data_IF_816756829463
#
_entry.id   IF_816756829463
#
_cell.length_a   1.000
_cell.length_b   1.000
_cell.length_c   1.000
_cell.angle_alpha   90.00
_cell.angle_beta   90.00
_cell.angle_gamma   90.00
#
_symmetry.space_group_name_H-M   'P 1'
#
loop_
_entity.id
_entity.type
_entity.pdbx_description
1 polymer ?
#
# COMPACT_ATOMS: atom_id res chain seq x y z
N UNK A 1 7.75 18.72 -10.80
CA UNK A 1 7.43 19.91 -10.33
C UNK A 1 6.37 19.95 -9.06
N UNK A 2 6.91 20.32 -8.39
CA UNK A 2 5.68 20.48 -7.02
C UNK A 2 5.61 21.58 -7.16
N UNK A 3 3.91 21.93 -6.49
CA UNK A 3 3.38 23.25 -6.45
C UNK A 3 3.68 23.13 -5.64
N UNK A 4 3.89 24.54 -5.19
CA UNK A 4 4.02 25.14 -3.43
C UNK A 4 3.34 26.79 -3.67
N UNK A 5 1.88 26.34 -2.51
CA UNK A 5 1.62 27.66 -2.04
C UNK A 5 2.51 28.93 -1.22
N UNK A 6 1.85 29.73 -1.89
CA UNK A 6 2.63 31.13 -1.77
C UNK A 6 2.87 31.35 -0.21
N UNK A 7 3.15 30.52 0.47
CA UNK A 7 2.83 31.26 2.21
C UNK A 7 3.78 29.74 2.51
N UNK A 8 4.97 29.85 4.00
CA UNK A 8 4.67 29.01 4.12
C UNK A 8 3.68 28.55 5.64
N UNK A 9 3.17 27.54 5.68
CA UNK A 9 2.27 26.54 6.52
C UNK A 9 2.84 25.10 6.44
N UNK A 10 3.55 24.86 7.47
CA UNK A 10 4.52 23.67 7.51
C UNK A 10 3.24 22.09 7.86
N UNK A 11 1.63 22.65 7.23
CA UNK A 11 1.21 21.88 8.28
C UNK A 11 0.25 21.27 6.83
N UNK A 12 0.46 21.29 5.88
CA UNK A 12 -0.29 20.73 4.39
C UNK A 12 -1.79 20.55 4.57
N UNK A 13 -2.28 21.72 5.05
CA UNK A 13 -3.39 22.65 5.26
C UNK A 13 -2.98 23.89 4.40
N UNK A 14 -3.84 24.34 3.02
CA UNK A 14 -3.56 25.74 2.58
C UNK A 14 -4.70 26.47 3.48
N UNK A 15 -3.68 27.61 4.36
CA UNK A 15 -4.25 28.84 4.47
C UNK A 15 -5.63 29.48 4.04
N UNK A 16 -6.24 30.14 4.80
CA UNK A 16 -7.50 30.89 4.00
C UNK A 16 -6.59 31.99 2.74
N UNK A 17 -7.27 31.95 1.99
CA UNK A 17 -6.30 32.98 1.22
C UNK A 17 -5.44 32.03 -0.06
N UNK A 18 -4.75 31.53 0.16
CA UNK A 18 -3.96 30.79 -0.56
C UNK A 18 -4.43 30.05 -1.54
N UNK A 19 -3.78 30.13 -2.94
CA UNK A 19 -4.58 29.70 -3.94
C UNK A 19 -3.29 28.84 -4.64
N UNK A 20 -3.75 27.60 -5.71
CA UNK A 20 -2.42 27.41 -6.46
C UNK A 20 -2.80 27.49 -7.81
N UNK A 21 -2.10 28.27 -8.63
CA UNK A 21 -2.06 28.84 -10.10
C UNK A 21 -1.92 27.94 -11.49
N UNK A 22 -2.42 27.21 -12.04
CA UNK A 22 -1.42 26.85 -13.10
C UNK A 22 -1.66 27.58 -14.56
N UNK A 23 -0.27 27.29 -15.04
CA UNK A 23 -0.66 28.49 -16.56
C UNK A 23 -1.47 29.84 -16.66
N UNK A 24 -1.29 30.42 -15.34
CA UNK A 24 -2.02 31.53 -15.14
C UNK A 24 -3.67 31.61 -14.55
N UNK A 25 -4.33 30.12 -14.27
CA UNK A 25 -5.65 29.76 -14.16
C UNK A 25 -5.68 29.54 -12.82
N UNK A 26 -6.97 29.86 -11.95
CA UNK A 26 -6.53 28.99 -10.44
C UNK A 26 -7.16 27.62 -10.41
N UNK A 27 -6.47 26.95 -9.67
CA UNK A 27 -6.78 25.75 -9.28
C UNK A 27 -7.78 25.51 -8.04
N UNK A 28 -9.06 24.66 -8.50
CA UNK A 28 -9.65 24.35 -7.18
C UNK A 28 -9.43 23.46 -6.63
N UNK A 29 -9.11 23.29 -5.02
CA UNK A 29 -8.38 22.81 -4.22
C UNK A 29 -9.62 22.18 -3.91
N UNK A 30 -9.69 20.29 -4.23
CA UNK A 30 -10.60 19.38 -3.70
C UNK A 30 -9.96 18.33 -2.11
N UNK A 31 -10.94 18.07 -1.69
CA UNK A 31 -10.74 17.46 -0.34
C UNK A 31 -10.20 15.93 -0.83
N UNK A 32 -11.09 15.61 -1.59
CA UNK A 32 -10.64 14.13 -2.09
C UNK A 32 -11.07 13.98 -3.16
N UNK A 33 -10.19 13.36 -4.32
CA UNK A 33 -10.57 12.88 -5.65
C UNK A 33 -10.56 11.49 -6.00
N UNK A 34 -10.69 11.36 -7.06
CA UNK A 34 -10.78 9.41 -7.59
C UNK A 34 -10.45 9.64 -8.64
N UNK A 35 -9.19 8.95 -8.94
CA UNK A 35 -8.06 9.05 -10.11
C UNK A 35 -7.66 7.26 -10.12
N UNK A 36 -8.60 6.60 -11.39
CA UNK A 36 -8.24 5.09 -11.73
C UNK A 36 -8.58 4.12 -10.83
N UNK A 37 -9.85 4.57 -10.06
CA UNK A 37 -10.51 3.64 -9.30
C UNK A 37 -9.57 3.99 -7.54
N UNK A 38 -8.73 4.80 -7.52
CA UNK A 38 -8.53 4.88 -6.16
C UNK A 38 -8.67 6.33 -5.61
N UNK A 39 -8.95 6.89 -4.34
CA UNK A 39 -9.81 7.53 -3.41
C UNK A 39 -8.79 8.50 -2.88
N UNK A 40 -7.78 9.56 -3.80
CA UNK A 40 -7.28 10.70 -2.77
C UNK A 40 -7.71 11.62 -2.32
N UNK A 41 -7.40 11.28 -0.64
CA UNK A 41 -8.01 12.43 0.13
C UNK A 41 -6.73 12.97 1.10
N UNK A 42 -6.58 14.24 1.39
CA UNK A 42 -5.50 14.99 2.09
C UNK A 42 -5.01 14.16 2.36
N UNK A 43 -2.96 14.41 1.98
CA UNK A 43 -2.74 13.56 2.94
C UNK A 43 -2.23 13.94 4.05
N UNK A 44 -2.35 13.06 5.18
CA UNK A 44 -1.65 13.11 6.70
C UNK A 44 -0.48 12.44 7.34
N UNK A 45 0.22 12.86 7.85
CA UNK A 45 1.32 12.32 8.00
C UNK A 45 1.23 10.80 8.84
N UNK A 46 -0.18 10.76 9.54
CA UNK A 46 -0.21 9.30 10.06
C UNK A 46 -1.08 8.10 8.75
N UNK A 47 -1.84 8.79 8.33
CA UNK A 47 -2.35 7.92 7.28
C UNK A 47 -2.13 8.34 5.77
N UNK A 48 -1.24 8.83 5.29
CA UNK A 48 -0.81 8.62 3.68
C UNK A 48 -1.90 8.14 2.88
N UNK A 49 -1.70 7.15 2.24
CA UNK A 49 -2.37 6.78 0.92
C UNK A 49 -3.18 5.69 1.96
N UNK A 50 -2.85 5.17 2.82
CA UNK A 50 -3.89 3.85 3.58
C UNK A 50 -5.18 4.02 3.61
N UNK A 51 -5.96 5.50 3.31
CA UNK A 51 -7.29 5.50 2.83
C UNK A 51 -8.06 5.18 1.42
N UNK A 52 -7.19 4.71 0.57
CA UNK A 52 -7.40 3.68 -0.79
C UNK A 52 -7.79 2.27 0.06
N UNK A 53 -6.87 2.06 0.73
CA UNK A 53 -6.77 0.85 1.52
C UNK A 53 -8.62 0.36 1.90
N UNK A 54 -8.86 1.01 2.67
CA UNK A 54 -10.62 1.02 3.47
C UNK A 54 -11.27 1.11 2.31
N UNK A 55 -11.14 1.49 1.06
CA UNK A 55 -12.20 2.16 0.04
C UNK A 55 -12.23 0.43 -0.67
N UNK A 56 -11.13 -0.03 -0.93
CA UNK A 56 -10.77 -1.61 -1.58
C UNK A 56 -11.17 -2.40 -0.63
N UNK A 57 -10.98 -2.42 0.96
CA UNK A 57 -11.62 -3.25 1.72
C UNK A 57 -13.28 -3.39 1.64
N UNK A 58 -13.99 -2.29 1.10
CA UNK A 58 -15.46 -2.65 0.85
C UNK A 58 -15.81 -3.00 -0.09
N UNK A 59 -14.71 -2.92 -1.45
CA UNK A 59 -15.24 -3.34 -2.61
C UNK A 59 -14.58 -4.84 -2.62
N UNK A 60 -13.72 -5.14 -2.23
CA UNK A 60 -13.31 -6.49 -2.13
C UNK A 60 -14.02 -7.19 -0.59
N UNK A 61 -15.02 -7.13 -0.08
CA UNK A 61 -15.87 -7.81 0.56
C UNK A 61 -17.11 -7.85 -0.13
N UNK A 62 -17.60 -6.97 -0.58
CA UNK A 62 -18.46 -7.24 -1.58
C UNK A 62 -18.24 -8.03 -2.64
N UNK A 63 -17.22 -7.77 -3.62
CA UNK A 63 -16.63 -9.06 -4.31
C UNK A 63 -16.48 -10.70 -3.64
N UNK A 64 -16.12 -10.67 -2.33
CA UNK A 64 -15.79 -11.46 -1.95
C UNK A 64 -17.47 -12.56 -1.63
N UNK A 65 -18.28 -11.28 -0.81
CA UNK A 65 -19.68 -12.07 -0.75
C UNK A 65 -19.99 -12.61 -2.01
N UNK A 66 -20.24 -12.09 -3.44
CA UNK A 66 -20.33 -12.04 -4.34
C UNK A 66 -20.28 -13.23 -4.93
N UNK A 67 -18.58 -13.62 -4.92
CA UNK A 67 -18.06 -14.54 -5.25
C UNK A 67 -18.52 -15.59 -4.59
N UNK A 68 -19.04 -16.05 -2.82
CA UNK A 68 -19.19 -16.82 -2.29
C UNK A 68 -20.57 -17.40 -2.49
N UNK A 69 -21.21 -16.84 -2.94
CA UNK A 69 -23.14 -16.82 -3.10
C UNK A 69 -22.90 -17.30 -4.73
N UNK A 70 -21.89 -17.20 -5.96
CA UNK A 70 -21.35 -17.90 -7.03
C UNK A 70 -20.94 -19.42 -6.41
N UNK A 71 -19.95 -19.64 -5.85
CA UNK A 71 -19.16 -20.60 -5.72
C UNK A 71 -20.37 -21.53 -5.08
N UNK A 72 -21.52 -21.16 -4.19
CA UNK A 72 -22.52 -22.02 -3.72
C UNK A 72 -23.56 -22.98 -4.49
N UNK A 73 -23.82 -21.56 -5.56
CA UNK A 73 -25.14 -21.81 -6.39
C UNK A 73 -24.08 -22.91 -7.54
N UNK A 74 -23.41 -23.03 -7.58
CA UNK A 74 -22.35 -23.71 -8.62
C UNK A 74 -21.95 -24.93 -7.97
N UNK A 75 -22.09 -25.25 -6.87
CA UNK A 75 -21.65 -26.06 -6.08
C UNK A 75 -20.15 -26.28 -5.59
N UNK A 76 -19.54 -25.34 -5.94
CA UNK A 76 -17.88 -25.40 -5.49
C UNK A 76 -17.78 -25.25 -4.00
N UNK A 77 -17.62 -25.96 -3.68
CA UNK A 77 -17.97 -26.15 -1.88
C UNK A 77 -16.51 -26.60 -1.28
N UNK A 78 -15.35 -27.03 -2.06
CA UNK A 78 -14.22 -27.42 -1.69
C UNK A 78 -13.73 -26.09 -0.63
N UNK A 79 -12.20 -25.97 0.00
CA UNK A 79 -12.09 -25.04 0.80
C UNK A 79 -10.48 -24.89 -0.74
N UNK A 80 -10.35 -25.96 -1.14
CA UNK A 80 -9.15 -25.55 -1.84
C UNK A 80 -9.64 -24.66 -3.39
N UNK A 81 -11.11 -24.97 -3.99
CA UNK A 81 -11.56 -24.24 -4.52
C UNK A 81 -11.92 -23.24 -4.28
N UNK A 82 -12.16 -22.71 -2.98
CA UNK A 82 -12.85 -21.20 -2.73
C UNK A 82 -11.54 -20.37 -2.34
N UNK A 83 -10.36 -20.95 -2.35
CA UNK A 83 -9.07 -20.43 -1.43
C UNK A 83 -8.63 -19.56 -3.68
N UNK A 84 -9.01 -21.22 -4.53
CA UNK A 84 -8.57 -20.38 -5.95
C UNK A 84 -9.24 -19.30 -5.90
N UNK A 85 -10.46 -19.24 -6.14
CA UNK A 85 -12.03 -18.33 -6.27
C UNK A 85 -11.75 -17.20 -5.66
N UNK A 86 -10.89 -17.10 -4.63
CA UNK A 86 -10.59 -15.76 -3.55
C UNK A 86 -9.51 -15.00 -4.13
N UNK A 87 -8.53 -15.60 -4.83
CA UNK A 87 -6.69 -15.55 -5.54
C UNK A 87 -7.38 -15.08 -6.90
N UNK A 88 -7.99 -15.35 -7.42
CA UNK A 88 -8.95 -15.11 -8.80
C UNK A 88 -9.34 -13.63 -8.53
N UNK A 89 -10.41 -13.55 -7.77
CA UNK A 89 -11.47 -12.85 -7.86
C UNK A 89 -11.35 -11.49 -6.84
N UNK A 90 -10.75 -11.81 -5.64
CA UNK A 90 -10.58 -11.12 -4.06
C UNK A 90 -9.84 -10.58 -4.04
N UNK A 91 -8.53 -11.17 -4.13
CA UNK A 91 -7.52 -10.83 -3.87
C UNK A 91 -6.93 -9.74 -4.92
N UNK A 92 -7.05 -9.72 -6.12
CA UNK A 92 -6.73 -8.66 -7.39
C UNK A 92 -7.64 -7.10 -6.81
N UNK A 93 -8.44 -7.17 -6.53
CA UNK A 93 -9.61 -5.88 -6.03
C UNK A 93 -9.06 -5.60 -4.56
N UNK A 94 -8.41 -6.09 -3.99
CA UNK A 94 -7.87 -5.73 -2.78
C UNK A 94 -6.38 -5.45 -2.35
N UNK A 95 -5.87 -5.56 -3.58
CA UNK A 95 -4.53 -5.59 -3.78
C UNK A 95 -4.32 -4.37 -4.94
N UNK A 96 -5.25 -3.84 -5.76
CA UNK A 96 -5.40 -2.50 -6.62
C UNK A 96 -4.27 -1.68 -6.20
N UNK A 97 -3.20 -1.12 -6.76
CA UNK A 97 -2.58 0.51 -6.19
C UNK A 97 -1.84 -0.15 -5.26
N UNK A 98 -1.97 -0.96 -4.53
CA UNK A 98 -0.91 -1.27 -3.53
C UNK A 98 0.58 -0.93 -3.79
N UNK A 99 0.98 -0.87 -5.00
CA UNK A 99 2.40 -0.23 -5.01
C UNK A 99 2.42 1.45 -4.17
N UNK A 100 1.05 1.98 -4.14
CA UNK A 100 0.75 3.58 -3.61
C UNK A 100 0.41 3.31 -2.01
N UNK A 101 -0.08 2.69 -2.02
CA UNK A 101 -1.07 3.08 -0.40
C UNK A 101 -0.66 1.47 0.43
N UNK A 102 0.26 0.64 -0.47
CA UNK A 102 0.64 -0.55 0.52
C UNK A 102 1.62 -0.31 1.68
N UNK A 103 2.81 0.93 1.37
CA UNK A 103 4.17 1.33 2.20
C UNK A 103 3.43 1.76 3.48
N UNK A 104 1.87 2.27 3.15
CA UNK A 104 1.29 3.22 4.80
C UNK A 104 0.74 2.10 5.26
N UNK A 105 0.58 0.74 4.94
CA UNK A 105 -0.18 -0.77 5.85
C UNK A 105 0.85 -1.69 5.98
N UNK A 106 2.05 -1.32 5.35
CA UNK A 106 3.21 -2.25 6.11
C UNK A 106 3.66 -1.71 7.17
N UNK A 107 3.96 0.18 6.96
CA UNK A 107 4.45 0.76 8.75
C UNK A 107 3.24 0.63 9.77
N UNK A 108 1.72 -0.24 9.59
CA UNK A 108 0.78 -0.40 10.38
C UNK A 108 0.08 -1.35 10.31
N UNK A 109 0.81 -2.75 10.56
CA UNK A 109 0.27 -3.79 9.86
C UNK A 109 -1.43 -4.11 10.50
N UNK A 110 -1.05 -4.12 11.80
CA UNK A 110 -2.77 -4.10 12.69
C UNK A 110 -3.81 -3.76 12.34
N UNK A 111 -3.89 -2.75 11.54
CA UNK A 111 -4.90 -1.65 10.90
C UNK A 111 -5.28 -2.13 10.00
N UNK A 112 -4.52 -2.87 9.13
CA UNK A 112 -4.94 -3.17 7.39
C UNK A 112 -6.53 -3.69 7.64
N UNK A 113 -7.42 -3.11 7.06
CA UNK A 113 -8.88 -3.00 6.71
C UNK A 113 -9.07 -4.32 5.68
N UNK A 114 -8.14 -4.27 4.93
CA UNK A 114 -7.59 -5.13 3.33
C UNK A 114 -7.69 -6.66 4.18
N UNK A 115 -6.72 -6.64 4.85
CA UNK A 115 -5.75 -8.06 5.02
C UNK A 115 -7.09 -8.28 5.99
N UNK A 116 -7.90 -7.50 6.84
CA UNK A 116 -8.98 -8.40 7.72
C UNK A 116 -9.63 -9.09 6.81
N UNK A 117 -10.32 -8.50 5.50
CA UNK A 117 -11.21 -9.31 4.74
C UNK A 117 -10.54 -10.69 4.39
N UNK A 118 -9.44 -10.88 4.18
CA UNK A 118 -8.43 -12.44 3.81
C UNK A 118 -8.51 -12.97 4.70
N UNK A 119 -8.97 -12.60 5.91
CA UNK A 119 -8.61 -13.39 7.52
C UNK A 119 -10.24 -13.64 7.91
N UNK A 120 -11.04 -12.68 7.15
CA UNK A 120 -12.27 -13.48 7.86
C UNK A 120 -12.69 -14.55 6.65
N UNK A 121 -12.28 -14.64 5.76
CA UNK A 121 -12.36 -15.44 3.97
C UNK A 121 -11.48 -16.77 4.99
N UNK A 122 -10.59 -16.88 5.56
CA UNK A 122 -9.67 -17.89 5.93
C UNK A 122 -10.13 -18.54 7.20
N UNK A 123 -10.76 -17.62 8.10
CA UNK A 123 -11.43 -18.28 9.12
C UNK A 123 -13.06 -19.01 8.99
N UNK A 124 -13.39 -18.21 7.79
CA UNK A 124 -15.21 -18.69 7.24
C UNK A 124 -15.30 -19.93 6.23
N UNK A 125 -13.75 -20.00 5.63
CA UNK A 125 -13.84 -21.56 4.34
C UNK A 125 -13.65 -22.29 5.74
N UNK A 126 -12.97 -22.50 6.55
CA UNK A 126 -12.88 -23.75 7.67
C UNK A 126 -13.40 -23.71 8.57
N UNK A 127 -14.63 -22.77 9.11
CA UNK A 127 -15.41 -23.20 9.80
C UNK A 127 -14.79 -22.51 11.44
N UNK A 128 -14.12 -21.77 11.21
CA UNK A 128 -13.19 -21.87 12.26
C UNK A 128 -13.68 -20.16 13.03
N UNK A 129 -13.95 -20.44 14.85
CA UNK A 129 -14.36 -19.35 15.45
C UNK A 129 -13.61 -18.40 15.22
N UNK A 130 -14.48 -16.63 15.79
CA UNK A 130 -13.69 -15.86 15.63
C UNK A 130 -12.52 -15.75 16.48
N UNK A 131 -12.33 -16.31 17.68
CA UNK A 131 -11.34 -16.58 18.49
C UNK A 131 -9.71 -17.16 18.17
N UNK A 132 -10.10 -18.20 17.09
CA UNK A 132 -8.92 -18.60 16.47
C UNK A 132 -7.91 -17.33 16.23
N UNK A 133 -6.72 -17.52 16.13
CA UNK A 133 -5.87 -16.37 15.65
C UNK A 133 -5.43 -16.44 14.38
N UNK A 134 -5.14 -15.21 13.28
CA UNK A 134 -5.15 -15.36 11.73
C UNK A 134 -3.93 -16.52 11.50
N UNK A 135 -3.26 -16.42 12.59
CA UNK A 135 -1.66 -17.17 12.16
C UNK A 135 -2.17 -18.97 12.03
N UNK A 136 -2.67 -19.00 12.92
CA UNK A 136 -3.63 -20.86 12.39
C UNK A 136 -4.56 -20.75 11.14
N UNK A 137 -5.16 -19.78 11.04
CA UNK A 137 -6.06 -20.45 10.19
C UNK A 137 -5.33 -19.84 8.22
N UNK A 138 -4.52 -19.24 9.28
CA UNK A 138 -3.34 -19.19 7.79
C UNK A 138 -2.64 -20.40 7.25
N UNK A 139 -1.98 -20.70 8.23
CA UNK A 139 -1.04 -21.84 8.47
C UNK A 139 -1.64 -23.46 7.94
N UNK A 140 -3.14 -23.03 8.50
CA UNK A 140 -3.82 -24.57 8.25
C UNK A 140 -4.43 -24.46 6.66
N UNK A 141 -4.24 -23.48 6.20
CA UNK A 141 -4.66 -23.69 4.73
C UNK A 141 -3.72 -23.41 3.62
N UNK A 142 -2.33 -23.25 4.31
CA UNK A 142 -0.86 -23.02 3.67
C UNK A 142 -0.81 -21.55 2.92
N UNK A 143 -1.65 -20.56 3.94
CA UNK A 143 -1.67 -19.26 3.04
C UNK A 143 -0.76 -17.85 3.86
N UNK A 144 -0.81 -17.43 2.86
CA UNK A 144 0.32 -16.34 3.50
C UNK A 144 -0.42 -15.16 3.65
N UNK A 145 -0.30 -13.89 4.47
CA UNK A 145 -1.08 -12.75 4.53
C UNK A 145 -1.01 -12.04 3.49
N UNK A 146 -1.47 -11.03 3.25
CA UNK A 146 -1.50 -10.26 1.37
C UNK A 146 -0.26 -9.33 1.60
N UNK A 147 0.75 -8.98 2.76
CA UNK A 147 1.14 -8.02 2.89
C UNK A 147 2.35 -8.71 1.75
N UNK A 148 2.53 -10.14 2.25
CA UNK A 148 3.60 -11.09 1.46
C UNK A 148 3.72 -10.09 0.21
N UNK A 149 2.40 -10.38 -0.67
CA UNK A 149 1.99 -10.33 -2.03
C UNK A 149 2.52 -8.85 -2.60
N UNK A 150 1.88 -8.21 -1.33
CA UNK A 150 2.74 -6.19 -1.37
C UNK A 150 3.65 -6.12 -1.55
N UNK A 151 4.30 -6.40 -0.76
CA UNK A 151 6.48 -6.03 -0.44
C UNK A 151 6.99 -6.59 -1.62
N UNK A 152 6.15 -7.89 -2.62
CA UNK A 152 6.67 -8.10 -3.88
C UNK A 152 6.96 -7.22 -4.80
N UNK A 153 5.22 -6.66 -4.79
CA UNK A 153 4.38 -5.28 -5.97
C UNK A 153 5.37 -4.21 -5.70
N UNK A 154 5.73 -3.62 -4.29
CA UNK A 154 6.42 -3.18 -3.78
C UNK A 154 7.86 -2.68 -4.25
N UNK A 155 8.43 -3.65 -3.84
CA UNK A 155 10.47 -4.07 -5.09
C UNK A 155 9.92 -3.76 -6.45
N UNK A 156 9.33 -4.46 -6.96
CA UNK A 156 8.89 -4.14 -8.34
C UNK A 156 8.50 -2.90 -9.11
N UNK A 157 7.96 -2.06 -8.20
CA UNK A 157 7.26 -0.37 -8.92
C UNK A 157 8.26 0.22 -8.24
N UNK A 158 9.25 -0.39 -7.05
CA UNK A 158 10.93 0.47 -6.58
C UNK A 158 11.59 0.71 -7.61
N UNK A 159 12.16 -1.03 -8.54
CA UNK A 159 13.10 -1.46 -9.34
C UNK A 159 12.40 -0.29 -10.59
N UNK A 160 10.99 -0.46 -11.02
CA UNK A 160 10.71 0.27 -12.18
C UNK A 160 11.02 1.80 -11.86
N UNK A 161 10.64 2.35 -10.99
CA UNK A 161 11.07 3.81 -10.67
C UNK A 161 12.86 4.31 -10.96
N UNK A 162 13.00 3.26 -10.37
CA UNK A 162 15.00 3.54 -10.34
C UNK A 162 14.96 3.44 -11.81
N UNK A 163 14.80 2.74 -12.59
CA UNK A 163 15.06 2.62 -13.95
C UNK A 163 14.26 3.86 -14.90
N UNK A 164 12.82 4.10 -14.76
CA UNK A 164 12.79 5.05 -15.41
C UNK A 164 13.51 6.31 -14.80
N UNK A 165 14.31 6.34 -13.87
CA UNK A 165 15.19 7.75 -13.74
C UNK A 165 16.13 7.70 -14.41
N UNK A 166 16.52 7.13 -14.70
CA UNK A 166 17.93 7.13 -16.23
C UNK A 166 17.46 7.37 -17.71
N UNK A 167 15.68 7.58 -18.13
CA UNK A 167 15.34 7.96 -19.10
C UNK A 167 14.84 9.34 -18.81
N UNK A 168 15.65 10.33 -19.61
CA UNK A 168 14.83 12.03 -19.63
C UNK A 168 13.60 12.56 -19.67
N UNK A 169 13.15 11.89 -21.00
CA UNK A 169 12.29 11.65 -21.80
C UNK A 169 10.90 11.13 -20.42
N UNK A 170 11.16 10.63 -19.94
CA UNK A 170 9.75 9.76 -19.17
C UNK A 170 9.08 10.32 -18.01
N UNK A 171 8.19 10.94 -18.14
CA UNK A 171 6.90 11.22 -16.74
C UNK A 171 7.15 10.81 -15.53
N UNK A 172 7.54 9.40 -15.66
CA UNK A 172 7.49 9.02 -14.26
C UNK A 172 8.58 9.15 -13.73
N UNK A 173 9.86 9.01 -14.11
CA UNK A 173 11.16 9.34 -13.70
C UNK A 173 11.37 10.67 -13.33
N UNK A 174 10.16 12.12 -13.83
CA UNK A 174 10.77 13.50 -12.90
C UNK A 174 9.69 12.98 -11.81
N UNK A 175 8.38 12.28 -11.85
CA UNK A 175 7.60 12.15 -10.47
C UNK A 175 8.57 11.98 -9.38
N UNK A 176 9.26 10.55 -10.01
CA UNK A 176 10.34 9.82 -8.97
C UNK A 176 11.28 10.59 -8.80
N UNK A 177 11.74 11.61 -9.38
CA UNK A 177 12.86 12.65 -8.89
C UNK A 177 12.30 13.73 -8.03
N UNK A 178 11.34 14.29 -8.12
CA UNK A 178 10.74 14.87 -7.62
C UNK A 178 10.15 14.96 -6.28
N UNK A 179 9.81 13.47 -6.03
CA UNK A 179 9.74 12.70 -4.75
C UNK A 179 10.72 12.82 -4.18
N UNK A 180 12.08 12.19 -4.78
CA UNK A 180 13.41 11.97 -3.85
C UNK A 180 13.78 13.46 -3.60
N UNK A 181 13.44 14.93 -4.04
CA UNK A 181 13.81 16.04 -3.52
C UNK A 181 13.07 16.25 -2.73
N UNK A 182 11.96 16.03 -2.87
CA UNK A 182 10.78 16.08 -1.16
C UNK A 182 11.09 15.45 -0.45
N UNK A 183 11.56 14.37 -0.35
CA UNK A 183 12.61 13.43 0.59
C UNK A 183 13.58 13.95 1.37
N UNK A 184 14.78 14.91 0.02
CA UNK A 184 16.15 15.67 0.35
C UNK A 184 15.20 17.22 1.20
N UNK A 185 14.92 17.49 0.81
CA UNK A 185 14.23 18.71 1.57
C UNK A 185 13.53 18.85 3.15
N UNK A 186 12.74 17.60 3.04
CA UNK A 186 11.91 17.24 4.33
C UNK A 186 12.70 17.03 5.59
N UNK A 187 13.96 17.51 6.01
CA UNK A 187 14.50 17.34 7.04
C UNK A 187 14.30 18.07 8.31
N UNK A 188 13.81 19.42 8.00
CA UNK A 188 12.59 20.09 9.19
C UNK A 188 10.81 19.37 9.48
N UNK A 189 11.06 18.17 8.54
CA UNK A 189 9.67 17.81 8.73
C UNK A 189 9.78 15.80 9.00
N UNK A 190 10.03 16.33 10.75
CA UNK A 190 10.60 14.91 11.41
C UNK A 190 9.71 13.89 11.40
N UNK A 191 10.29 12.91 11.07
CA UNK A 191 9.46 11.38 11.11
C UNK A 191 7.87 11.18 10.69
N UNK A 192 7.50 11.92 9.92
CA UNK A 192 5.72 12.07 9.36
C UNK A 192 5.61 12.21 7.91
N UNK A 193 6.70 12.98 7.46
CA UNK A 193 6.48 13.39 5.81
C UNK A 193 5.80 12.15 5.16
N UNK A 194 4.09 13.24 4.28
CA UNK A 194 3.35 12.13 3.26
C UNK A 194 4.14 11.70 1.91
N UNK A 195 5.63 11.97 2.23
CA UNK A 195 6.79 11.41 1.04
C UNK A 195 6.75 9.91 0.91
N UNK A 196 6.38 9.28 -0.41
CA UNK A 196 5.97 7.81 -0.48
C UNK A 196 7.89 7.32 -0.14
N UNK A 197 8.51 7.96 -0.97
CA UNK A 197 10.16 7.36 -0.99
C UNK A 197 10.45 7.27 0.46
N UNK A 198 10.23 8.29 1.26
CA UNK A 198 10.76 8.34 2.63
C UNK A 198 9.91 7.09 3.71
N UNK A 199 8.67 6.64 3.30
CA UNK A 199 7.94 5.88 3.45
C UNK A 199 8.13 4.77 3.36
N UNK A 200 8.93 4.31 2.15
CA UNK A 200 9.40 3.12 1.69
C UNK A 200 10.84 2.87 2.48
N UNK A 201 11.34 3.68 2.46
CA UNK A 201 13.11 3.93 3.16
C UNK A 201 12.70 3.45 4.47
N UNK A 202 11.40 3.52 5.42
CA UNK A 202 11.35 3.75 6.52
C UNK A 202 11.23 2.17 6.76
N UNK A 203 10.10 1.83 5.89
CA UNK A 203 10.36 0.14 5.51
C UNK A 203 10.96 -1.13 5.67
N UNK A 204 11.87 -0.74 4.64
CA UNK A 204 13.45 -0.77 4.63
C UNK A 204 14.27 -1.22 5.30
N UNK A 205 13.75 -0.08 6.36
CA UNK A 205 15.20 0.21 7.35
C UNK A 205 14.57 -0.35 8.74
N UNK A 206 14.03 -0.92 8.92
CA UNK A 206 12.81 -1.16 9.98
C UNK A 206 13.02 -2.77 10.01
N UNK A 207 13.51 -3.42 8.73
CA UNK A 207 13.48 -5.01 8.61
C UNK A 207 14.99 -5.22 8.62
N UNK A 208 15.66 -5.63 10.35
CA UNK A 208 17.15 -5.49 10.06
C UNK A 208 18.12 -6.53 9.58
N UNK A 209 19.06 -5.82 9.02
CA UNK A 209 19.95 -6.93 8.32
C UNK A 209 20.40 -8.44 9.24
N UNK A 210 20.34 -9.67 8.80
CA UNK A 210 21.02 -10.58 9.03
C UNK A 210 22.33 -10.46 8.42
N UNK A 211 22.55 -9.87 7.21
CA UNK A 211 23.35 -9.94 6.81
C UNK A 211 23.54 -8.23 5.68
N UNK A 212 24.50 -7.44 5.36
CA UNK A 212 24.58 -6.30 4.75
C UNK A 212 23.56 -5.59 5.00
N UNK A 213 23.88 -3.87 4.74
CA UNK A 213 23.02 -3.11 4.96
C UNK A 213 22.69 -2.78 2.91
N UNK A 214 21.29 -2.68 2.74
CA UNK A 214 20.65 -2.54 1.78
C UNK A 214 21.01 -1.30 1.33
N UNK A 215 21.45 -0.87 0.32
CA UNK A 215 21.50 0.28 -0.02
C UNK A 215 20.54 0.47 -1.05
N UNK A 216 19.42 0.92 -0.74
CA UNK A 216 17.77 1.30 -1.30
C UNK A 216 17.80 1.59 -2.62
N UNK A 217 19.11 2.55 -2.89
CA UNK A 217 19.09 3.18 -4.28
C UNK A 217 20.18 2.27 -5.58
N UNK A 218 20.20 1.13 -4.91
CA UNK A 218 20.63 -0.21 -6.17
C UNK A 218 19.23 -1.09 -6.11
N UNK A 219 19.17 -1.89 -7.34
CA UNK A 219 18.44 -2.83 -7.71
C UNK A 219 17.79 -3.10 -6.55
N UNK A 220 16.72 -3.91 -6.17
CA UNK A 220 16.21 -4.62 -5.17
C UNK A 220 15.92 -6.39 -5.08
N UNK A 221 17.01 -6.86 -4.67
CA UNK A 221 16.62 -8.49 -4.95
C UNK A 221 14.93 -8.77 -3.96
N UNK A 222 13.82 -9.07 -4.76
CA UNK A 222 12.22 -9.19 -4.46
C UNK A 222 12.20 -10.62 -3.56
N UNK A 223 13.32 -11.82 -3.99
CA UNK A 223 13.25 -12.55 -2.64
C UNK A 223 13.21 -12.27 -1.12
N UNK A 224 14.99 -11.45 -1.51
CA UNK A 224 15.56 -11.35 -0.14
C UNK A 224 14.84 -9.82 0.84
N UNK A 225 14.32 -9.29 0.38
CA UNK A 225 13.40 -7.81 0.18
C UNK A 225 11.99 -8.68 1.20
N UNK A 226 11.14 -9.59 0.42
CA UNK A 226 10.38 -10.09 0.98
C UNK A 226 10.31 -10.84 2.20
N UNK A 227 11.60 -12.08 2.21
CA UNK A 227 12.00 -12.68 3.16
C UNK A 227 12.34 -11.84 4.68
N UNK A 228 12.83 -10.25 4.43
CA UNK A 228 13.32 -9.80 5.70
C UNK A 228 12.28 -8.60 6.20
N UNK A 229 11.35 -8.55 5.31
CA UNK A 229 10.25 -7.49 5.74
C UNK A 229 8.77 -8.13 6.26
N UNK A 230 8.71 -9.38 5.51
CA UNK A 230 7.88 -10.47 6.31
C UNK A 230 8.09 -11.14 7.66
N UNK A 231 9.35 -11.31 7.72
CA UNK A 231 9.94 -11.68 9.44
C UNK A 231 10.37 -10.54 10.36
N UNK A 232 10.42 -9.51 9.94
CA UNK A 232 10.12 -8.59 10.43
C UNK A 232 8.55 -8.12 10.88
N UNK A 233 7.55 -8.30 9.84
CA UNK A 233 6.35 -8.14 10.27
C UNK A 233 5.63 -9.43 11.23
N UNK A 234 6.09 -10.58 11.27
CA UNK A 234 5.84 -11.49 11.81
C UNK A 234 6.26 -11.15 13.32
N UNK A 235 7.39 -10.93 13.60
CA UNK A 235 7.77 -10.44 14.83
C UNK A 235 7.19 -9.39 15.38
N UNK A 236 6.20 -8.47 14.85
CA UNK A 236 5.65 -7.47 15.63
C UNK A 236 4.16 -7.88 15.93
N UNK A 237 3.50 -9.40 15.66
CA UNK A 237 2.24 -10.11 15.94
C UNK A 237 2.57 -11.25 16.95
#
# INVERSE_FOLDING_TARGET
>A
MIMRPGGGSGNGKLAAGESFEYAGLPLEVASSTKYLGLTFSQLSKQHGFASCADVLAKAGRQAMFAMRRRAWELGACLVEQQCMLFDVFVKPVLSYGCELWGVDVLLRPDCSSVERVHRWFCRRVQGLPKQVTAAISLAELGRQPLQSFWIQQLVRFWNRLQNSAADEDRVLGWAFKDNLELMREGGDLAAGSACWSRRWLHVLQSAPPASGTLEWLTELDCGAVAVRVFRWLFALV
#
